data_IF_616521581226
#
_entry.id   IF_616521581226
#
_cell.length_a   1.000
_cell.length_b   1.000
_cell.length_c   1.000
_cell.angle_alpha   90.00
_cell.angle_beta   90.00
_cell.angle_gamma   90.00
#
_symmetry.space_group_name_H-M   'P 1'
#
loop_
_entity.id
_entity.type
_entity.pdbx_description
1 polymer ?
#
# COMPACT_ATOMS: atom_id res chain seq x y z
N UNK A 1 -33.31 14.68 21.14
CA UNK A 1 -32.66 15.94 20.33
C UNK A 1 -31.01 15.41 20.83
N UNK A 2 -30.73 14.60 22.10
CA UNK A 2 -29.52 14.21 22.44
C UNK A 2 -28.94 13.19 21.46
N UNK A 3 -29.56 12.15 21.07
CA UNK A 3 -29.10 11.23 19.96
C UNK A 3 -28.84 11.84 18.61
N UNK A 4 -29.15 12.89 18.35
CA UNK A 4 -29.13 13.56 16.74
C UNK A 4 -27.69 13.73 17.36
N UNK A 5 -27.57 14.59 17.87
CA UNK A 5 -26.37 15.37 18.20
C UNK A 5 -25.15 14.66 18.70
N UNK A 6 -25.29 13.35 19.30
CA UNK A 6 -24.28 11.77 19.17
C UNK A 6 -24.20 11.48 17.68
N UNK A 7 -25.14 11.09 17.21
CA UNK A 7 -25.11 10.55 15.72
C UNK A 7 -24.50 11.75 14.69
N UNK A 8 -24.26 12.63 14.90
CA UNK A 8 -23.46 14.08 14.10
C UNK A 8 -22.04 13.64 14.00
N UNK A 9 -22.00 13.55 15.72
CA UNK A 9 -20.66 13.72 16.10
C UNK A 9 -20.02 12.43 15.42
N UNK A 10 -20.60 11.26 15.64
CA UNK A 10 -20.36 9.99 15.22
C UNK A 10 -19.84 9.99 13.75
N UNK A 11 -20.66 11.00 13.06
CA UNK A 11 -20.81 10.81 12.05
C UNK A 11 -19.02 11.77 11.26
N UNK A 12 -18.66 12.48 11.49
CA UNK A 12 -18.00 13.25 11.90
C UNK A 12 -16.67 12.69 12.36
N UNK A 13 -15.93 11.86 13.26
CA UNK A 13 -15.78 10.62 13.46
C UNK A 13 -15.22 9.63 12.38
N UNK A 14 -16.06 9.14 12.86
CA UNK A 14 -16.13 8.54 11.07
C UNK A 14 -15.86 8.80 9.34
N UNK A 15 -15.69 9.67 9.17
CA UNK A 15 -15.66 10.61 8.71
C UNK A 15 -13.94 10.80 8.26
N UNK A 16 -13.47 11.15 9.65
CA UNK A 16 -12.16 11.44 9.64
C UNK A 16 -10.87 10.07 9.88
N UNK A 17 -11.68 8.88 10.37
CA UNK A 17 -11.07 7.70 10.47
C UNK A 17 -11.07 7.02 9.17
N UNK A 18 -11.96 7.49 8.30
CA UNK A 18 -12.15 6.92 6.62
C UNK A 18 -11.07 7.40 6.23
N UNK A 19 -10.79 8.38 5.52
CA UNK A 19 -10.11 9.76 5.61
C UNK A 19 -8.84 9.63 5.90
N UNK A 20 -8.34 9.06 7.30
CA UNK A 20 -7.34 8.43 7.63
C UNK A 20 -7.18 7.10 7.33
N UNK A 21 -7.39 6.03 6.93
CA UNK A 21 -7.47 4.50 7.02
C UNK A 21 -6.87 4.57 5.42
N UNK A 22 -7.87 6.13 4.28
CA UNK A 22 -7.73 6.01 2.98
C UNK A 22 -6.31 6.29 2.22
N UNK A 23 -6.26 7.19 3.00
CA UNK A 23 -4.61 7.87 2.66
C UNK A 23 -3.64 7.06 3.26
N UNK A 24 -3.68 6.74 4.94
CA UNK A 24 -2.87 5.91 5.26
C UNK A 24 -2.36 4.04 4.18
N UNK A 25 -3.33 4.15 3.69
CA UNK A 25 -3.36 2.92 2.83
C UNK A 25 -2.39 3.03 1.35
N UNK A 26 -2.75 3.97 1.20
CA UNK A 26 -2.19 4.77 0.15
C UNK A 26 -0.35 5.47 0.21
N UNK A 27 -0.04 5.71 1.33
CA UNK A 27 0.93 6.30 2.06
C UNK A 27 1.78 4.83 2.28
N UNK A 28 1.57 4.39 2.62
CA UNK A 28 1.87 2.38 3.11
C UNK A 28 2.08 1.77 1.56
N UNK A 29 1.48 1.98 0.64
CA UNK A 29 1.43 1.51 -0.67
C UNK A 29 2.25 2.08 -1.62
N UNK A 30 2.92 3.44 -1.69
CA UNK A 30 3.62 4.30 -2.37
C UNK A 30 4.93 3.58 -1.22
N UNK A 31 5.56 3.76 -0.12
CA UNK A 31 6.50 3.36 0.71
C UNK A 31 6.98 2.14 0.53
N UNK A 32 5.96 0.91 0.32
CA UNK A 32 5.97 -0.36 0.39
C UNK A 32 6.62 -0.14 -1.27
N UNK A 33 6.44 0.23 -2.31
CA UNK A 33 6.55 0.31 -3.59
C UNK A 33 8.19 0.51 -3.56
N UNK A 34 8.90 1.33 -2.57
CA UNK A 34 10.02 1.80 -2.52
C UNK A 34 11.14 1.04 -1.93
N UNK A 35 10.64 -0.36 -1.69
CA UNK A 35 11.51 -1.07 -1.12
C UNK A 35 11.43 -2.87 -1.61
N UNK A 36 12.05 -3.35 -1.99
CA UNK A 36 12.02 -4.99 -2.47
C UNK A 36 10.49 -5.14 -3.33
N UNK A 37 10.73 -5.61 -4.46
CA UNK A 37 10.58 -7.07 -4.71
C UNK A 37 11.25 -7.92 -4.44
N UNK A 38 10.72 -8.28 -3.17
CA UNK A 38 11.37 -9.65 -2.55
C UNK A 38 11.18 -10.82 -3.33
N UNK A 39 12.28 -11.14 -3.83
CA UNK A 39 13.00 -12.00 -4.79
C UNK A 39 13.42 -13.03 -3.27
N UNK A 40 12.70 -13.14 -2.89
CA UNK A 40 13.21 -14.67 -1.64
C UNK A 40 13.12 -15.81 -2.56
N UNK A 41 14.48 -16.53 -3.12
CA UNK A 41 14.14 -18.16 -2.96
C UNK A 41 14.89 -18.07 -4.75
N UNK A 42 15.29 -17.50 -4.87
CA UNK A 42 15.96 -17.89 -6.66
C UNK A 42 16.77 -16.89 -7.03
N UNK A 43 18.52 -17.10 -6.71
CA UNK A 43 19.28 -16.55 -7.76
C UNK A 43 19.29 -16.60 -8.64
N UNK A 44 18.41 -16.21 -10.12
CA UNK A 44 19.04 -16.32 -11.10
C UNK A 44 19.22 -15.07 -11.33
N UNK A 45 20.76 -14.69 -11.67
CA UNK A 45 21.76 -13.69 -11.97
C UNK A 45 20.79 -13.33 -13.54
N UNK A 46 20.11 -12.23 -13.36
CA UNK A 46 19.48 -11.60 -14.58
C UNK A 46 20.96 -11.14 -15.23
N UNK A 47 21.50 -11.85 -16.09
CA UNK A 47 22.80 -10.99 -17.39
C UNK A 47 22.66 -10.06 -17.72
N UNK A 48 21.09 -9.27 -17.60
CA UNK A 48 21.21 -8.23 -18.76
C UNK A 48 19.83 -7.21 -18.38
N UNK A 49 20.54 -6.39 -17.69
CA UNK A 49 20.25 -4.76 -17.37
C UNK A 49 19.83 -3.97 -18.43
N UNK A 50 18.44 -4.21 -18.57
CA UNK A 50 17.88 -2.94 -18.88
C UNK A 50 16.67 -3.20 -19.98
N UNK A 51 16.57 -4.93 -19.70
CA UNK A 51 15.11 -5.33 -20.87
C UNK A 51 14.43 -5.77 -19.09
N UNK A 52 12.59 -5.53 -19.41
CA UNK A 52 11.81 -5.69 -18.88
C UNK A 52 11.49 -7.26 -18.77
N UNK A 53 12.31 -7.75 -19.51
CA UNK A 53 12.33 -10.10 -19.50
C UNK A 53 13.41 -10.55 -18.80
N UNK A 54 13.52 -11.47 -18.01
CA UNK A 54 15.06 -11.61 -17.52
C UNK A 54 14.33 -13.22 -18.16
N UNK A 55 15.36 -13.63 -18.54
CA UNK A 55 15.64 -15.22 -19.58
C UNK A 55 16.50 -16.14 -18.26
N UNK A 56 16.28 -16.85 -17.77
CA UNK A 56 17.03 -17.98 -16.73
C UNK A 56 17.62 -18.49 -18.32
N UNK A 57 18.78 -18.66 -17.91
CA UNK A 57 19.79 -19.67 -18.13
C UNK A 57 19.73 -21.06 -17.55
N UNK A 58 19.15 -22.16 -18.19
CA UNK A 58 19.34 -23.30 -17.91
C UNK A 58 20.60 -24.03 -17.67
#
# INVERSE_FOLDING_TARGET
MNTIIMARRFGIIMLFAAIFAITFSMAVEHTGRSGAQSHFGASFTCLQTGSPYCTTVQ
#
